data_IF_809275037672
#
_entry.id   IF_809275037672
#
_cell.length_a   1.000
_cell.length_b   1.000
_cell.length_c   1.000
_cell.angle_alpha   90.00
_cell.angle_beta   90.00
_cell.angle_gamma   90.00
#
_symmetry.space_group_name_H-M   'P 1'
#
loop_
_entity.id
_entity.type
_entity.pdbx_description
1 polymer ?
#
# COMPACT_ATOMS: atom_id res chain seq x y z
N UNK A 1 -24.70 17.18 9.81
CA UNK A 1 -23.45 17.15 8.84
C UNK A 1 -22.46 16.01 9.45
N UNK A 2 -21.96 14.85 8.42
CA UNK A 2 -21.02 14.20 8.43
C UNK A 2 -19.47 14.63 8.50
N UNK A 3 -18.73 14.38 9.57
CA UNK A 3 -17.47 15.17 10.45
C UNK A 3 -16.61 14.18 9.56
N UNK A 4 -15.48 14.57 8.67
CA UNK A 4 -14.76 14.60 7.70
C UNK A 4 -13.40 14.43 8.21
N UNK A 5 -12.38 13.40 7.30
CA UNK A 5 -11.11 13.46 8.11
C UNK A 5 -10.45 14.92 7.42
N UNK A 6 -9.54 15.41 7.50
CA UNK A 6 -8.64 16.63 7.64
C UNK A 6 -8.04 16.31 5.54
N UNK A 7 -8.11 17.04 4.92
CA UNK A 7 -8.38 17.24 3.22
C UNK A 7 -6.81 16.54 3.15
N UNK A 8 -5.62 17.05 3.45
CA UNK A 8 -4.50 16.50 3.64
C UNK A 8 -4.57 14.83 4.05
N UNK A 9 -5.32 14.41 5.28
CA UNK A 9 -5.67 13.23 5.09
C UNK A 9 -5.95 12.18 4.73
N UNK A 10 -7.22 12.51 3.62
CA UNK A 10 -8.07 12.13 2.52
C UNK A 10 -6.92 12.00 1.16
N UNK A 11 -6.20 13.17 1.23
CA UNK A 11 -5.44 13.35 -0.18
C UNK A 11 -4.25 11.45 -0.18
N UNK A 12 -3.76 11.69 0.88
CA UNK A 12 -2.23 10.57 0.87
C UNK A 12 -3.28 9.37 1.26
N UNK A 13 -4.40 9.30 1.48
CA UNK A 13 -5.30 7.88 1.35
C UNK A 13 -5.15 7.26 -0.28
N UNK A 14 -5.87 8.57 -0.75
CA UNK A 14 -5.94 7.82 -1.91
C UNK A 14 -4.87 8.06 -2.85
N UNK A 15 -4.05 8.53 -2.82
CA UNK A 15 -2.70 8.63 -3.29
C UNK A 15 -2.23 7.44 -2.70
N UNK A 16 -1.78 6.70 -1.61
CA UNK A 16 -1.31 5.52 -1.04
C UNK A 16 -2.21 4.60 -2.24
N UNK A 17 -3.42 4.49 -1.99
CA UNK A 17 -4.07 3.80 -2.41
C UNK A 17 -4.26 3.33 -4.44
N UNK A 18 -4.05 4.17 -5.11
CA UNK A 18 -3.29 4.06 -6.26
C UNK A 18 -1.87 3.68 -6.06
N UNK A 19 -1.09 3.78 -5.64
CA UNK A 19 0.31 3.63 -5.58
C UNK A 19 -0.09 2.24 -5.00
N UNK A 20 -0.79 1.44 -4.21
CA UNK A 20 -0.80 0.30 -3.41
C UNK A 20 -1.52 -0.44 -4.62
N UNK A 21 -1.95 -0.17 -5.31
CA UNK A 21 -3.07 -1.37 -6.74
C UNK A 21 -1.94 -1.21 -7.44
N UNK A 22 -1.23 -0.11 -8.04
CA UNK A 22 0.09 0.00 -9.00
C UNK A 22 1.20 -1.32 -8.33
N UNK A 23 1.68 -1.51 -7.62
CA UNK A 23 2.51 -2.14 -6.87
C UNK A 23 2.11 -3.24 -6.85
N UNK A 24 0.73 -3.89 -6.23
CA UNK A 24 0.55 -4.57 -6.43
C UNK A 24 0.33 -5.93 -8.10
N UNK A 25 0.08 -4.88 -8.48
CA UNK A 25 -0.26 -5.26 -9.61
C UNK A 25 1.49 -5.62 -10.43
N UNK A 26 1.93 -5.22 -10.18
CA UNK A 26 3.58 -4.63 -10.99
C UNK A 26 3.83 -6.05 -10.06
N UNK A 27 4.27 -6.19 -8.88
CA UNK A 27 4.89 -6.82 -8.29
C UNK A 27 4.26 -8.16 -8.59
N UNK A 28 2.97 -8.86 -8.50
CA UNK A 28 2.45 -9.80 -9.45
C UNK A 28 2.70 -10.28 -10.24
N UNK A 29 2.51 -9.19 -11.12
CA UNK A 29 3.22 -9.64 -12.41
C UNK A 29 4.70 -9.92 -12.31
N UNK A 30 6.03 -9.40 -11.85
CA UNK A 30 6.61 -9.78 -11.82
C UNK A 30 7.06 -11.07 -10.72
N UNK A 31 6.31 -11.59 -10.35
CA UNK A 31 7.07 -12.63 -9.01
C UNK A 31 5.84 -13.84 -9.88
N UNK A 32 5.34 -13.88 -10.68
CA UNK A 32 4.41 -14.61 -11.58
C UNK A 32 5.18 -15.29 -12.95
N UNK A 33 5.74 -14.19 -13.91
CA UNK A 33 6.17 -14.33 -14.86
C UNK A 33 7.77 -14.46 -14.64
N UNK A 34 8.23 -13.64 -13.83
CA UNK A 34 9.84 -13.93 -13.24
C UNK A 34 10.80 -13.03 -14.65
N UNK A 35 11.98 -12.76 -14.36
CA UNK A 35 12.66 -11.36 -15.22
C UNK A 35 12.78 -12.57 -16.79
N UNK A 36 13.28 -13.80 -16.93
CA UNK A 36 13.23 -14.12 -18.09
C UNK A 36 12.36 -13.67 -18.90
N UNK A 37 11.06 -14.74 -18.36
CA UNK A 37 9.92 -14.39 -19.16
C UNK A 37 9.72 -12.87 -19.46
N UNK A 38 9.55 -12.33 -18.83
CA UNK A 38 9.18 -10.29 -19.11
C UNK A 38 10.22 -9.95 -20.14
N UNK A 39 11.31 -10.25 -19.77
CA UNK A 39 12.25 -9.90 -20.98
C UNK A 39 11.84 -10.37 -22.24
N UNK A 40 11.52 -11.60 -22.65
CA UNK A 40 11.41 -12.55 -23.68
C UNK A 40 9.85 -11.78 -24.45
N UNK A 41 8.96 -11.89 -23.25
CA UNK A 41 7.94 -10.93 -24.04
C UNK A 41 7.79 -9.43 -24.65
N UNK A 42 8.44 -8.61 -23.56
CA UNK A 42 8.41 -7.27 -23.19
C UNK A 42 9.58 -6.78 -23.51
N UNK A 43 10.35 -7.35 -23.77
CA UNK A 43 11.92 -6.87 -23.63
C UNK A 43 12.80 -5.96 -22.54
N UNK A 44 14.03 -6.10 -22.14
CA UNK A 44 14.96 -5.89 -21.59
C UNK A 44 14.55 -4.31 -20.88
N UNK A 45 14.34 -3.99 -21.90
CA UNK A 45 13.88 -1.98 -21.15
C UNK A 45 13.18 -2.14 -20.56
N UNK A 46 11.72 -2.70 -21.22
CA UNK A 46 10.60 -2.38 -21.13
C UNK A 46 10.65 -3.55 -19.09
N UNK A 47 11.17 -4.55 -19.05
CA UNK A 47 11.07 -5.07 -17.33
C UNK A 47 11.89 -4.80 -16.91
N UNK A 48 13.19 -3.93 -17.25
CA UNK A 48 13.86 -3.12 -16.31
C UNK A 48 12.88 -2.07 -15.98
N UNK A 49 12.25 -1.18 -16.46
CA UNK A 49 11.64 -0.15 -16.22
C UNK A 49 10.09 -0.59 -15.42
N UNK A 50 9.69 -1.58 -15.33
CA UNK A 50 9.02 -2.46 -14.11
C UNK A 50 9.46 -2.71 -13.29
N UNK A 51 10.57 -3.32 -12.76
CA UNK A 51 11.27 -3.14 -11.58
C UNK A 51 11.75 -2.29 -10.92
N UNK A 52 12.07 -1.28 -11.56
CA UNK A 52 13.17 0.28 -11.25
C UNK A 52 11.53 1.05 -10.76
N UNK A 53 10.52 0.60 -11.23
CA UNK A 53 9.16 1.59 -11.23
C UNK A 53 8.06 0.79 -9.71
N UNK A 54 8.48 -0.50 -9.72
CA UNK A 54 7.56 -1.28 -8.56
C UNK A 54 8.63 -0.92 -7.32
N UNK A 55 10.25 -0.71 -7.40
CA UNK A 55 11.11 -0.34 -6.74
C UNK A 55 9.73 1.14 -5.83
N UNK A 56 10.14 2.15 -6.92
CA UNK A 56 9.85 3.58 -6.84
C UNK A 56 8.81 3.52 -5.69
N UNK A 57 7.88 2.85 -6.29
CA UNK A 57 6.26 2.85 -5.68
C UNK A 57 6.57 2.23 -4.03
N UNK A 58 7.47 1.32 -3.84
CA UNK A 58 7.98 1.29 -2.81
C UNK A 58 7.97 1.97 -1.83
N UNK A 59 9.03 2.73 -2.16
CA UNK A 59 9.84 3.77 -0.96
C UNK A 59 9.00 5.27 -0.96
N UNK A 60 8.40 4.80 -2.20
CA UNK A 60 6.85 6.13 -2.26
C UNK A 60 5.85 5.90 -1.56
N UNK A 61 5.49 5.08 -1.17
CA UNK A 61 4.18 4.08 -0.24
C UNK A 61 4.82 4.51 1.47
N UNK A 62 6.07 3.80 1.70
CA UNK A 62 7.00 3.76 2.79
C UNK A 62 7.01 5.14 3.10
N UNK A 63 6.99 6.32 2.64
CA UNK A 63 7.07 7.78 2.55
C UNK A 63 5.85 8.23 3.20
N UNK A 64 4.67 7.92 2.21
CA UNK A 64 3.39 8.29 2.16
C UNK A 64 2.81 7.85 3.30
N UNK A 65 3.00 6.79 3.55
CA UNK A 65 2.71 6.04 5.01
C UNK A 65 3.06 6.43 6.15
N UNK A 66 4.18 7.29 6.58
CA UNK A 66 4.57 7.76 7.60
C UNK A 66 4.11 8.84 7.66
N UNK A 67 3.80 9.93 6.88
CA UNK A 67 3.56 11.42 6.34
C UNK A 67 1.90 11.05 7.00
N UNK A 68 1.21 9.98 6.55
CA UNK A 68 -0.01 9.53 6.96
C UNK A 68 -0.31 9.70 8.09
N UNK A 69 0.85 8.19 9.05
CA UNK A 69 0.80 8.05 10.54
C UNK A 69 1.18 9.43 11.04
N UNK A 70 2.06 10.27 10.99
CA UNK A 70 2.03 11.59 11.69
C UNK A 70 0.60 12.27 11.20
N UNK A 71 0.21 12.78 10.05
CA UNK A 71 -1.31 12.97 10.57
C UNK A 71 -2.37 12.81 10.96
N UNK A 72 -2.36 11.12 11.02
CA UNK A 72 -3.34 10.68 12.01
C UNK A 72 -2.91 10.79 13.58
N UNK A 73 -1.60 10.70 14.14
CA UNK A 73 -1.34 11.27 15.54
C UNK A 73 -1.67 12.59 15.68
N UNK A 74 -1.63 13.55 14.62
CA UNK A 74 -2.07 14.82 15.33
C UNK A 74 -2.93 15.45 14.71
N UNK A 75 -4.19 15.33 13.88
CA UNK A 75 -5.12 15.44 14.12
C UNK A 75 -6.44 14.32 14.30
N UNK A 76 -5.49 13.87 14.87
CA UNK A 76 -6.98 12.01 15.28
C UNK A 76 -7.72 11.87 14.25
N UNK A 77 -9.18 11.41 14.14
CA UNK A 77 -10.49 10.82 14.07
C UNK A 77 -11.10 11.46 14.17
N UNK A 78 -12.11 12.05 13.26
CA UNK A 78 -13.45 12.64 13.32
C UNK A 78 -14.53 11.09 14.23
N UNK A 79 -15.48 12.15 14.83
CA UNK A 79 -16.34 11.21 15.36
C UNK A 79 -16.99 10.65 14.27
N UNK A 80 -17.66 9.32 14.48
CA UNK A 80 -18.70 8.84 13.75
C UNK A 80 -20.34 9.53 13.64
N UNK A 81 -21.07 9.70 12.69
CA UNK A 81 -22.08 10.18 12.90
C UNK A 81 -23.29 9.55 13.61
N UNK A 82 -23.25 8.14 13.09
CA UNK A 82 -24.05 7.21 14.14
C UNK A 82 -23.11 6.18 15.00
N UNK A 83 -23.23 5.61 16.10
CA UNK A 83 -22.15 4.71 16.98
C UNK A 83 -22.50 3.47 15.94
N UNK A 84 -21.40 2.81 15.11
CA UNK A 84 -20.98 1.41 14.64
C UNK A 84 -21.19 0.25 15.50
N UNK A 85 -22.04 -0.44 15.28
CA UNK A 85 -21.99 -1.92 15.80
C UNK A 85 -20.89 -2.13 16.09
N UNK A 86 -20.75 -2.73 17.34
CA UNK A 86 -19.18 -3.28 17.92
C UNK A 86 -18.53 -3.90 17.29
N UNK A 87 -19.22 -5.06 16.35
CA UNK A 87 -18.39 -6.20 15.56
C UNK A 87 -17.72 -5.07 14.39
N UNK A 88 -18.81 -4.21 13.38
CA UNK A 88 -17.68 -3.21 12.63
C UNK A 88 -16.86 -2.40 13.10
N UNK A 89 -17.05 -1.61 14.20
CA UNK A 89 -16.20 -1.31 14.62
C UNK A 89 -15.02 -2.36 14.94
N UNK A 90 -14.84 -3.45 15.84
CA UNK A 90 -13.78 -3.66 15.80
C UNK A 90 -13.09 -4.78 14.61
N UNK A 91 -13.96 -5.38 13.95
CA UNK A 91 -13.26 -5.51 11.98
C UNK A 91 -12.49 -4.44 11.70
N UNK A 92 -13.20 -3.08 11.69
CA UNK A 92 -12.31 -1.79 11.21
C UNK A 92 -11.19 -1.42 11.92
N UNK A 93 -11.03 -1.66 12.92
CA UNK A 93 -9.64 -1.43 13.62
C UNK A 93 -8.32 -2.65 13.57
N UNK A 94 -9.40 -3.53 13.33
CA UNK A 94 -8.49 -5.19 12.98
C UNK A 94 -7.31 -4.74 11.87
N UNK A 95 -8.55 -4.69 10.53
CA UNK A 95 -8.10 -4.38 8.97
C UNK A 95 -7.33 -3.54 9.07
N UNK A 96 -7.37 -2.21 9.57
CA UNK A 96 -6.79 -0.85 9.04
C UNK A 96 -5.12 -0.80 10.23
N UNK A 97 -5.77 -1.62 11.14
CA UNK A 97 -4.26 -1.97 11.75
C UNK A 97 -3.09 -2.78 11.16
N UNK A 98 -3.56 -3.87 10.78
CA UNK A 98 -2.89 -5.28 9.67
C UNK A 98 -2.46 -4.11 8.26
N UNK A 99 -3.28 -3.31 7.88
CA UNK A 99 -3.28 -2.93 6.69
C UNK A 99 -1.95 -1.79 6.85
N UNK A 100 -1.73 -1.23 7.83
CA UNK A 100 -0.78 -0.20 8.58
C UNK A 100 0.38 -0.84 8.63
N UNK A 101 0.57 -1.73 9.49
CA UNK A 101 1.93 -2.72 9.56
C UNK A 101 2.31 -3.70 8.77
N UNK A 102 1.32 -3.87 7.49
CA UNK A 102 1.96 -4.35 6.55
C UNK A 102 2.52 -3.56 5.22
N UNK A 103 1.58 -2.37 5.10
CA UNK A 103 2.30 -1.01 4.09
C UNK A 103 3.43 -0.82 4.69
N UNK A 104 3.87 -1.19 5.76
CA UNK A 104 5.24 -0.45 6.18
C UNK A 104 5.93 -1.51 6.50
N UNK A 105 5.89 -2.82 6.92
CA UNK A 105 6.62 -3.76 6.46
C UNK A 105 6.89 -4.23 5.08
N UNK A 106 6.06 -4.08 3.93
CA UNK A 106 6.32 -4.63 2.39
C UNK A 106 7.49 -3.92 1.79
N UNK A 107 7.40 -2.71 1.81
CA UNK A 107 9.01 -2.22 1.35
C UNK A 107 9.70 -2.07 2.16
N UNK A 108 10.03 -2.13 3.40
CA UNK A 108 10.87 -2.66 3.65
C UNK A 108 11.53 -4.15 3.49
N UNK A 109 10.91 -4.93 3.64
CA UNK A 109 11.37 -6.40 3.24
C UNK A 109 12.02 -6.11 1.50
N UNK A 110 10.95 -5.70 0.43
CA UNK A 110 11.91 -5.29 -0.67
C UNK A 110 12.71 -5.00 -0.79
N UNK A 111 13.47 -3.54 -0.06
CA UNK A 111 14.32 -3.38 0.35
C UNK A 111 15.54 -3.65 0.95
N UNK A 112 15.26 -4.44 1.91
CA UNK A 112 16.44 -5.38 2.45
C UNK A 112 16.91 -6.47 1.47
N UNK A 113 15.69 -7.04 0.91
CA UNK A 113 15.48 -8.58 0.38
C UNK A 113 16.92 -7.80 -1.76
N UNK A 114 16.31 -6.37 -2.06
CA UNK A 114 17.29 -6.26 -2.87
C UNK A 114 18.53 -5.62 -2.60
N UNK A 115 18.84 -5.11 -1.96
CA UNK A 115 20.18 -4.32 -1.09
C UNK A 115 20.87 -5.95 -0.95
N UNK A 116 20.72 -6.81 0.13
CA UNK A 116 21.23 -8.27 0.36
C UNK A 116 21.90 -8.48 -0.86
N UNK A 117 20.67 -8.80 -1.47
CA UNK A 117 20.97 -9.98 -3.02
C UNK A 117 22.08 -8.78 -4.02
N UNK A 118 22.69 -7.78 -3.38
CA UNK A 118 23.44 -7.06 -4.59
C UNK A 118 22.88 -6.74 -5.39
N UNK A 119 21.64 -6.10 -5.61
CA UNK A 119 20.56 -5.48 -6.68
C UNK A 119 20.53 -4.27 -6.32
N UNK A 120 20.56 -2.66 -7.37
CA UNK A 120 20.39 -1.43 -7.13
C UNK A 120 19.04 -1.18 -6.62
N UNK A 121 19.00 -0.33 -5.74
CA UNK A 121 17.76 -0.09 -5.11
C UNK A 121 17.66 1.35 -5.72
N UNK A 122 16.54 1.53 -6.43
CA UNK A 122 16.69 2.46 -7.60
C UNK A 122 14.93 3.46 -7.01
N UNK A 123 15.42 4.50 -6.71
CA UNK A 123 14.44 5.58 -6.53
C UNK A 123 14.02 6.48 -8.12
N UNK A 124 13.31 6.31 -8.49
CA UNK A 124 13.35 6.67 -10.22
C UNK A 124 14.99 6.55 -10.73
N UNK A 125 15.70 7.69 -11.06
CA UNK A 125 17.06 7.41 -11.78
C UNK A 125 17.80 7.49 -11.18
N UNK A 126 17.67 7.41 -9.35
CA UNK A 126 18.93 7.54 -8.65
C UNK A 126 19.15 6.11 -7.97
N UNK A 127 20.32 5.59 -8.02
CA UNK A 127 20.36 4.33 -7.09
C UNK A 127 20.85 5.33 -6.01
N UNK A 128 20.48 4.16 -4.80
CA UNK A 128 20.34 4.33 -3.42
C UNK A 128 21.59 3.62 -3.01
N UNK A 129 22.49 3.80 -2.28
CA UNK A 129 23.80 3.44 -1.51
C UNK A 129 22.64 1.95 -1.29
N UNK A 130 23.45 0.88 -1.37
CA UNK A 130 23.70 -0.54 -0.72
C UNK A 130 24.61 -0.48 0.82
N UNK A 131 23.99 -0.80 2.30
CA UNK A 131 24.89 -0.86 3.39
C UNK A 131 25.01 -1.77 3.64
N UNK A 132 24.77 -3.26 3.36
CA UNK A 132 24.37 -4.68 3.97
C UNK A 132 25.42 -5.90 3.18
N UNK A 133 26.13 -6.08 3.97
CA UNK A 133 26.83 -7.27 3.03
C UNK A 133 25.95 -8.36 2.20
N UNK A 134 26.42 -9.20 1.01
CA UNK A 134 25.57 -9.68 0.51
C UNK A 134 25.47 -11.12 0.60
N UNK A 135 24.05 -11.72 1.25
CA UNK A 135 23.68 -12.82 1.48
C UNK A 135 22.54 -13.21 0.54
N UNK A 136 22.71 -14.00 -0.56
CA UNK A 136 21.60 -14.60 -1.02
C UNK A 136 20.60 -15.50 -0.91
N UNK A 137 21.27 -16.23 -0.14
CA UNK A 137 20.38 -17.04 1.30
C UNK A 137 19.16 -16.09 1.72
N UNK A 138 19.51 -15.36 2.48
CA UNK A 138 18.73 -14.00 3.19
C UNK A 138 18.32 -13.14 2.48
N UNK A 139 18.81 -13.06 1.25
CA UNK A 139 17.70 -12.12 0.38
C UNK A 139 16.49 -12.79 -0.60
N UNK A 140 17.07 -14.17 -1.13
CA UNK A 140 15.52 -14.99 -1.27
C UNK A 140 14.67 -15.46 -0.26
N UNK A 141 15.10 -15.52 1.10
CA UNK A 141 14.24 -15.84 2.40
C UNK A 141 13.30 -14.23 2.12
N UNK A 142 13.80 -13.19 2.15
CA UNK A 142 13.09 -11.71 2.05
C UNK A 142 12.72 -11.95 1.27
N UNK A 143 12.74 -11.89 0.00
CA UNK A 143 11.66 -11.84 -1.22
C UNK A 143 10.64 -12.65 -0.91
N UNK A 144 11.06 -14.21 -0.53
CA UNK A 144 9.84 -15.14 -0.22
C UNK A 144 8.53 -14.76 0.69
N UNK A 145 9.32 -13.79 1.82
CA UNK A 145 8.33 -12.66 2.62
C UNK A 145 7.70 -12.08 2.38
N UNK A 146 8.65 -11.22 1.50
CA UNK A 146 8.18 -9.95 0.42
C UNK A 146 6.74 -10.19 -0.06
N UNK A 147 6.60 -11.63 -1.03
CA UNK A 147 5.70 -11.89 -1.34
C UNK A 147 4.60 -12.42 -1.27
N UNK A 148 4.21 -13.13 0.10
CA UNK A 148 3.34 -13.64 0.95
C UNK A 148 2.49 -12.40 1.59
N UNK A 149 3.29 -11.46 2.28
CA UNK A 149 3.25 -9.79 2.98
C UNK A 149 2.14 -9.45 1.54
N UNK A 150 2.69 -9.64 0.28
CA UNK A 150 2.02 -9.31 -0.80
C UNK A 150 0.59 -9.65 -0.69
N UNK A 151 0.48 -10.65 -0.73
CA UNK A 151 -0.62 -11.44 -0.60
C UNK A 151 -1.98 -11.04 0.35
N UNK A 152 -1.40 -11.44 1.64
CA UNK A 152 -2.04 -10.63 2.55
C UNK A 152 -2.32 -9.24 2.78
N UNK A 153 -1.75 -8.08 1.72
CA UNK A 153 -2.40 -6.71 1.65
C UNK A 153 -3.48 -6.57 0.61
N UNK A 154 -3.56 -7.80 -0.32
CA UNK A 154 -4.08 -7.67 -1.42
C UNK A 154 -5.74 -8.28 -1.00
N UNK A 155 -5.54 -9.54 0.18
CA UNK A 155 -6.80 -10.28 1.18
C UNK A 155 -7.64 -8.86 1.61
N UNK A 156 -6.85 -8.41 2.33
CA UNK A 156 -6.85 -7.35 3.34
C UNK A 156 -7.46 -5.93 2.23
N UNK A 157 -6.85 -5.96 1.55
CA UNK A 157 -7.19 -4.67 0.46
C UNK A 157 -8.96 -4.74 -0.05
N UNK A 158 -9.15 -6.40 -0.68
CA UNK A 158 -10.14 -6.63 -1.01
C UNK A 158 -11.71 -6.40 0.22
N UNK A 159 -11.19 -6.78 1.45
CA UNK A 159 -12.12 -6.45 2.90
C UNK A 159 -12.03 -5.48 2.75
N UNK A 160 -11.38 -4.73 2.56
CA UNK A 160 -11.53 -3.15 3.59
C UNK A 160 -12.03 -1.81 2.42
N UNK A 161 -12.02 -2.46 0.78
CA UNK A 161 -12.79 -2.22 -0.27
C UNK A 161 -14.29 -2.64 -0.59
N UNK A 162 -15.08 -4.18 0.21
CA UNK A 162 -15.72 -4.53 0.13
C UNK A 162 -16.58 -3.86 1.19
N UNK A 163 -15.80 -3.91 2.51
CA UNK A 163 -16.78 -3.16 3.87
C UNK A 163 -16.81 -1.43 3.73
N UNK A 164 -16.12 -0.54 2.41
CA UNK A 164 -16.42 0.47 1.85
C UNK A 164 -17.16 0.71 1.43
N UNK A 165 -17.64 -0.24 0.20
CA UNK A 165 -18.54 0.01 -0.44
C UNK A 165 -19.80 -0.67 0.11
N UNK A 166 -20.02 -1.43 1.21
CA UNK A 166 -21.16 -2.30 1.71
C UNK A 166 -21.63 -0.88 2.69
N UNK A 167 -21.06 -0.34 3.28
CA UNK A 167 -21.05 1.02 4.28
C UNK A 167 -22.06 1.87 3.03
N UNK A 168 -20.95 2.19 2.08
CA UNK A 168 -21.95 3.23 1.11
C UNK A 168 -22.90 2.56 0.82
N UNK A 169 -23.03 1.59 -0.10
CA UNK A 169 -24.50 1.49 -1.07
C UNK A 169 -25.43 0.58 -0.37
N UNK A 170 -25.10 -0.12 1.10
CA UNK A 170 -26.01 -1.16 1.77
C UNK A 170 -26.53 0.12 2.97
N UNK A 171 -25.80 0.36 3.66
CA UNK A 171 -25.60 0.48 5.08
C UNK A 171 -26.47 2.27 4.93
N UNK A 172 -25.94 2.63 4.22
CA UNK A 172 -25.55 4.31 3.68
C UNK A 172 -25.53 5.32 4.82
N UNK A 173 -24.03 5.03 6.02
CA UNK A 173 -24.23 5.46 6.89
C UNK A 173 -23.09 6.42 7.31
N UNK A 174 -22.66 7.29 5.59
CA UNK A 174 -21.82 7.88 5.77
C UNK A 174 -20.41 7.38 6.40
N UNK A 175 -20.21 6.65 6.48
CA UNK A 175 -18.78 5.93 6.36
C UNK A 175 -17.86 6.60 5.21
N UNK A 176 -18.15 6.22 3.94
CA UNK A 176 -17.85 6.42 3.11
C UNK A 176 -17.47 7.51 3.15
N UNK A 177 -18.18 8.57 3.12
CA UNK A 177 -17.85 10.16 2.57
C UNK A 177 -16.81 10.63 3.50
N UNK A 178 -16.66 10.16 4.73
CA UNK A 178 -15.66 11.11 5.76
C UNK A 178 -14.22 10.63 5.26
N UNK A 179 -13.99 9.96 3.89
CA UNK A 179 -12.52 9.94 2.91
C UNK A 179 -13.22 10.31 1.69
N UNK A 180 -13.58 10.86 1.21
CA UNK A 180 -14.08 11.22 0.11
C UNK A 180 -13.57 12.60 -0.15
N UNK A 181 -13.19 12.62 -1.46
CA UNK A 181 -12.31 13.65 -1.86
C UNK A 181 -12.79 15.19 -2.34
N UNK A 182 -14.39 14.26 -3.04
CA UNK A 182 -15.50 15.79 -2.73
C UNK A 182 -16.83 15.96 -2.36
N UNK A 183 -17.03 16.65 -2.10
CA UNK A 183 -18.01 16.79 -1.24
C UNK A 183 -19.36 16.91 -2.41
N UNK A 184 -20.14 15.45 -2.11
CA UNK A 184 -21.93 15.52 -2.41
C UNK A 184 -22.54 16.99 -2.15
N UNK A 185 -22.63 17.90 -3.02
CA UNK A 185 -23.53 18.85 -2.78
C UNK A 185 -25.04 18.19 -2.55
N UNK A 186 -25.78 17.81 -1.72
CA UNK A 186 -27.13 17.33 -1.65
C UNK A 186 -28.09 18.26 -2.27
N UNK A 187 -28.12 17.95 -3.41
CA UNK A 187 -29.63 18.89 -4.16
C UNK A 187 -30.98 18.15 -3.16
#
# INVERSE_FOLDING_TARGET
MIARYAYSHRLLHWLVAGLVICSLTSGMTLGWLGFENLVERFGKAATDLLYQYHKTFGLLILGLMTLRLIIRLVKGKPAYAEPLPTFNRIASRIVHTLLYLLLFTMPILGWLATDIGNFPVEFFDANLPGFIPKDQALSDTLYAWHGWVGWAILVLALIHISAALYHWRIRRDGVMQRMSLFQRRDS
#
